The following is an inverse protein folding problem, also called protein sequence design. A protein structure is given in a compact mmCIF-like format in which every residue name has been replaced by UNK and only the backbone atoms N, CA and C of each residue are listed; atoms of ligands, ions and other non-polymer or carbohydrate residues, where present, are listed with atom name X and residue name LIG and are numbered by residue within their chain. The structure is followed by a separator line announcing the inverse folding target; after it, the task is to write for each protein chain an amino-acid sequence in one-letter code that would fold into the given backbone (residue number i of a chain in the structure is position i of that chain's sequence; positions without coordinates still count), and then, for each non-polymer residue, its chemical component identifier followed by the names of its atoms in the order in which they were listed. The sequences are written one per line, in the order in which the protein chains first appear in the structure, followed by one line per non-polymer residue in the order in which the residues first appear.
data_IF_572793571729
#
_entry.id   IF_572793571729
#
_cell.length_a   1.000
_cell.length_b   1.000
_cell.length_c   1.000
_cell.angle_alpha   90.00
_cell.angle_beta   90.00
_cell.angle_gamma   90.00
#
_symmetry.space_group_name_H-M   'P 1'
#
loop_
_entity.id
_entity.type
_entity.pdbx_description
1 polymer ?
#
# COMPACT_ATOMS: atom_id res chain seq x y z
N UNK A 1 2.70 5.16 -24.97
CA UNK A 1 3.14 3.78 -24.35
C UNK A 1 2.96 4.11 -22.86
N UNK A 2 3.10 3.05 -22.32
CA UNK A 2 2.73 3.22 -20.34
C UNK A 2 4.46 3.05 -20.52
N UNK A 3 5.10 4.21 -19.64
CA UNK A 3 6.32 3.76 -19.61
C UNK A 3 6.29 3.09 -18.10
N UNK A 4 8.05 2.60 -17.49
CA UNK A 4 8.10 2.53 -16.50
C UNK A 4 8.09 3.14 -14.95
N UNK A 5 8.53 4.19 -15.47
CA UNK A 5 8.03 5.63 -14.50
C UNK A 5 6.78 6.12 -14.33
N UNK A 6 6.13 5.45 -15.74
CA UNK A 6 3.89 5.84 -15.14
C UNK A 6 3.69 4.69 -14.12
N UNK A 7 4.40 3.67 -14.50
CA UNK A 7 3.56 2.72 -13.90
C UNK A 7 4.24 2.32 -12.56
N UNK A 8 5.54 2.95 -12.04
CA UNK A 8 5.50 2.79 -10.67
C UNK A 8 5.27 4.19 -10.02
N UNK A 9 4.81 5.28 -10.49
CA UNK A 9 3.69 6.90 -10.02
C UNK A 9 3.00 6.16 -9.95
N UNK A 10 2.22 5.21 -10.40
CA UNK A 10 0.70 4.91 -10.25
C UNK A 10 0.62 4.01 -9.11
N UNK A 11 1.66 2.85 -9.06
CA UNK A 11 1.56 2.18 -8.02
C UNK A 11 1.97 2.13 -7.02
N UNK A 12 2.46 3.20 -6.68
CA UNK A 12 3.48 3.57 -5.49
C UNK A 12 2.85 5.01 -4.53
N UNK A 13 3.18 6.18 -5.51
CA UNK A 13 2.41 7.18 -5.16
C UNK A 13 0.98 7.74 -5.58
N UNK A 14 0.53 7.21 -6.39
CA UNK A 14 -0.78 7.80 -6.45
C UNK A 14 -2.26 7.49 -5.63
N UNK A 15 -2.63 8.67 -5.38
CA UNK A 15 -3.77 8.02 -4.42
C UNK A 15 -4.79 7.58 -4.63
N UNK A 16 -5.45 6.55 -4.17
CA UNK A 16 -6.70 6.11 -5.08
C UNK A 16 -7.70 6.16 -4.14
N UNK A 17 -8.96 6.62 -4.84
CA UNK A 17 -10.01 6.41 -3.97
C UNK A 17 -10.75 5.17 -3.29
N UNK A 18 -10.07 4.31 -4.03
CA UNK A 18 -10.45 2.90 -3.51
C UNK A 18 -9.97 2.22 -1.89
N UNK A 19 -8.70 2.73 -2.03
CA UNK A 19 -7.53 2.76 -0.79
C UNK A 19 -8.17 3.80 0.21
N UNK A 20 -8.81 4.75 0.25
CA UNK A 20 -9.30 5.56 1.48
C UNK A 20 -8.65 7.02 0.83
N UNK A 21 -8.29 7.19 -0.44
CA UNK A 21 -7.02 8.45 -0.80
C UNK A 21 -6.01 8.54 -0.02
N UNK A 22 -5.26 7.31 -0.14
CA UNK A 22 -4.18 7.20 0.21
C UNK A 22 -3.33 6.26 -1.03
N UNK A 23 -1.96 6.39 -0.97
CA UNK A 23 -0.58 5.85 -2.04
C UNK A 23 -0.75 4.14 -1.73
N UNK A 24 -0.62 3.53 -2.96
CA UNK A 24 -0.77 1.65 -2.53
C UNK A 24 0.11 1.74 -1.51
N UNK A 25 1.75 2.06 -1.74
CA UNK A 25 2.94 2.05 -0.92
C UNK A 25 2.28 2.22 0.73
N UNK A 26 1.54 3.24 0.88
CA UNK A 26 1.33 3.37 2.06
C UNK A 26 0.16 2.58 2.57
N UNK A 27 -0.56 1.78 1.86
CA UNK A 27 -1.80 0.86 2.03
C UNK A 27 -0.75 -0.75 2.27
N UNK A 28 0.26 -1.03 1.58
CA UNK A 28 1.09 -2.02 1.43
C UNK A 28 1.44 -2.35 3.03
N UNK A 29 1.96 -1.14 3.58
CA UNK A 29 2.87 -0.93 5.00
C UNK A 29 2.14 -1.00 5.92
N UNK A 30 0.73 -0.38 5.61
CA UNK A 30 -0.54 -0.75 6.86
C UNK A 30 -1.02 -2.01 6.84
N UNK A 31 -1.19 -2.94 5.59
CA UNK A 31 -1.55 -4.19 5.83
C UNK A 31 -0.09 -4.79 6.31
N UNK A 32 1.16 -5.01 5.89
CA UNK A 32 2.11 -5.05 6.85
C UNK A 32 2.12 -5.10 8.40
N UNK A 33 1.86 -4.32 8.61
CA UNK A 33 2.13 -3.44 10.22
C UNK A 33 0.73 -4.52 10.87
N UNK A 34 -0.92 -4.37 10.33
CA UNK A 34 -1.78 -5.41 10.84
C UNK A 34 -1.31 -6.75 10.64
N UNK A 35 -1.14 -7.85 9.60
CA UNK A 35 -0.31 -8.95 9.70
C UNK A 35 0.52 -8.98 10.87
N UNK A 36 1.61 -8.02 10.78
CA UNK A 36 3.03 -8.37 11.91
C UNK A 36 2.07 -8.39 13.40
N UNK A 37 1.10 -7.35 13.27
CA UNK A 37 0.50 -6.88 14.97
C UNK A 37 -0.77 -8.43 15.11
N UNK A 38 -1.18 -8.85 14.35
CA UNK A 38 -1.92 -10.27 14.61
C UNK A 38 -1.22 -11.34 14.70
N UNK A 39 -0.44 -11.17 14.59
CA UNK A 39 1.04 -12.39 14.83
C UNK A 39 1.13 -12.28 16.66
N UNK A 40 0.96 -11.51 17.41
CA UNK A 40 1.04 -10.85 18.71
C UNK A 40 0.00 -11.18 19.65
N UNK A 41 -0.68 -11.69 19.50
CA UNK A 41 -1.61 -12.41 20.57
C UNK A 41 -2.07 -13.41 20.59
N UNK A 42 -0.86 -14.42 20.88
CA UNK A 42 -1.06 -15.58 21.74
C UNK A 42 0.20 -15.93 22.55
N UNK A 43 0.08 -15.44 24.05
CA UNK A 43 0.68 -15.50 25.28
C UNK A 43 -0.90 -15.82 26.09
#
# INVERSE_FOLDING_TARGET
EITDGWLRIYNEERPHRSLGRIPPSQFRRQLENEQNSSYGLSA
#
